data_IF_931599665603
#
_entry.id   IF_931599665603
#
_cell.length_a   1.000
_cell.length_b   1.000
_cell.length_c   1.000
_cell.angle_alpha   90.00
_cell.angle_beta   90.00
_cell.angle_gamma   90.00
#
_symmetry.space_group_name_H-M   'P 1'
#
loop_
_entity.id
_entity.type
_entity.pdbx_description
1 polymer ?
#
# COMPACT_ATOMS: atom_id res chain seq x y z
N UNK A 1 -26.07 10.86 -28.26
CA UNK A 1 -27.14 9.76 -27.53
C UNK A 1 -25.80 9.11 -27.35
N UNK A 2 -25.50 8.52 -26.62
CA UNK A 2 -24.60 7.52 -26.14
C UNK A 2 -24.88 6.84 -24.86
N UNK A 3 -25.86 6.25 -24.61
CA UNK A 3 -26.84 5.38 -23.37
C UNK A 3 -25.67 3.96 -23.19
N UNK A 4 -24.87 3.54 -23.08
CA UNK A 4 -24.31 2.07 -22.92
C UNK A 4 -24.91 1.96 -21.78
N UNK A 5 -25.61 0.63 -21.38
CA UNK A 5 -26.52 0.49 -20.53
C UNK A 5 -25.46 -0.42 -19.06
N UNK A 6 -24.42 -0.68 -19.35
CA UNK A 6 -23.63 -1.31 -18.38
C UNK A 6 -22.33 -0.82 -17.76
N UNK A 7 -22.42 0.85 -17.67
CA UNK A 7 -22.47 1.71 -15.99
C UNK A 7 -23.39 1.59 -15.17
N UNK A 8 -24.02 0.51 -15.13
CA UNK A 8 -25.10 0.55 -14.49
C UNK A 8 -25.23 -0.39 -13.55
N UNK A 9 -24.35 -1.71 -13.68
CA UNK A 9 -24.67 -2.80 -12.31
C UNK A 9 -24.17 -2.09 -11.02
N UNK A 10 -25.63 -2.60 -10.42
CA UNK A 10 -25.28 -2.06 -8.93
C UNK A 10 -24.18 -2.99 -8.35
N UNK A 11 -23.49 -3.52 -8.28
CA UNK A 11 -22.07 -4.20 -7.59
C UNK A 11 -20.90 -3.60 -8.25
N UNK A 12 -20.67 -2.24 -9.38
CA UNK A 12 -19.84 -2.09 -9.74
C UNK A 12 -19.12 -1.13 -9.12
N UNK A 13 -18.17 -1.03 -8.35
CA UNK A 13 -18.24 0.35 -7.56
C UNK A 13 -17.46 1.40 -8.67
N UNK A 14 -17.84 2.52 -8.45
CA UNK A 14 -17.58 3.76 -9.05
C UNK A 14 -16.03 3.34 -9.61
N UNK A 15 -15.40 3.35 -8.80
CA UNK A 15 -13.95 3.47 -8.42
C UNK A 15 -13.25 2.18 -9.81
N UNK A 16 -13.62 1.11 -9.80
CA UNK A 16 -14.05 -0.18 -10.84
C UNK A 16 -14.28 0.40 -12.26
N UNK A 17 -15.28 1.33 -12.58
CA UNK A 17 -15.65 1.95 -13.42
C UNK A 17 -14.57 2.77 -14.29
N UNK A 18 -14.08 3.60 -13.14
CA UNK A 18 -13.60 5.05 -13.54
C UNK A 18 -12.06 4.29 -14.01
N UNK A 19 -11.59 2.71 -13.21
CA UNK A 19 -10.27 1.96 -13.90
C UNK A 19 -10.55 2.01 -15.03
N UNK A 20 -11.51 1.22 -15.41
CA UNK A 20 -11.84 0.51 -16.59
C UNK A 20 -12.21 1.93 -17.96
N UNK A 21 -12.44 2.88 -17.49
CA UNK A 21 -12.60 4.10 -18.59
C UNK A 21 -11.22 4.56 -18.82
N UNK A 22 -10.11 4.55 -17.73
CA UNK A 22 -8.86 4.74 -18.01
C UNK A 22 -8.13 3.78 -18.82
N UNK A 23 -8.80 2.50 -18.29
CA UNK A 23 -7.95 1.69 -19.52
C UNK A 23 -8.16 1.66 -20.62
N UNK A 24 -9.87 1.80 -21.25
CA UNK A 24 -10.09 1.89 -22.16
C UNK A 24 -9.85 3.16 -23.22
N UNK A 25 -9.34 4.52 -22.51
CA UNK A 25 -8.73 5.27 -23.13
C UNK A 25 -7.30 5.19 -23.02
N UNK A 26 -6.54 4.64 -22.39
CA UNK A 26 -4.90 4.20 -21.85
C UNK A 26 -3.84 4.78 -23.07
N UNK A 27 -4.07 4.77 -24.45
CA UNK A 27 -3.22 4.89 -25.34
C UNK A 27 -3.51 6.88 -25.21
N UNK A 28 -4.61 7.06 -25.09
CA UNK A 28 -5.17 8.84 -24.33
C UNK A 28 -4.13 9.09 -23.47
N UNK A 29 -4.51 8.31 -22.08
CA UNK A 29 -4.01 8.61 -21.03
C UNK A 29 -2.63 8.49 -20.54
N UNK A 30 -1.78 8.46 -21.22
CA UNK A 30 -0.21 7.67 -21.20
C UNK A 30 0.23 9.32 -21.49
N UNK A 31 0.01 9.86 -22.57
CA UNK A 31 0.84 10.90 -23.00
C UNK A 31 0.06 12.36 -21.87
N UNK A 32 -0.72 12.08 -20.98
CA UNK A 32 -1.32 12.95 -19.98
C UNK A 32 -0.10 13.09 -18.52
N UNK A 33 0.23 14.56 -18.76
CA UNK A 33 1.26 14.79 -17.64
C UNK A 33 0.51 15.49 -16.43
N UNK A 34 1.05 16.49 -15.65
CA UNK A 34 0.61 16.91 -14.50
C UNK A 34 -0.51 16.57 -13.80
N UNK A 35 -1.63 17.27 -13.63
CA UNK A 35 -2.56 16.82 -12.68
C UNK A 35 -3.49 15.30 -12.98
N UNK A 36 -3.60 15.31 -14.41
CA UNK A 36 -4.07 14.29 -15.45
C UNK A 36 -3.38 13.06 -14.97
N UNK A 37 -2.15 13.43 -14.80
CA UNK A 37 -1.47 11.66 -14.77
C UNK A 37 -1.75 11.35 -13.28
N UNK A 38 -1.91 12.45 -12.05
CA UNK A 38 -1.73 12.23 -11.05
C UNK A 38 -3.39 11.85 -10.82
N UNK A 39 -4.37 12.26 -11.56
CA UNK A 39 -5.59 11.38 -11.24
C UNK A 39 -5.37 10.09 -11.92
N UNK A 40 -5.04 9.50 -12.88
CA UNK A 40 -4.42 8.22 -13.15
C UNK A 40 -4.03 7.43 -12.65
N UNK A 41 -2.71 7.83 -11.94
CA UNK A 41 -2.20 7.13 -10.59
C UNK A 41 -2.99 7.21 -9.34
N UNK A 42 -3.67 7.64 -8.67
CA UNK A 42 -4.60 7.81 -7.93
C UNK A 42 -5.78 6.65 -8.12
N UNK A 43 -6.23 6.67 -9.02
CA UNK A 43 -7.57 6.10 -9.29
C UNK A 43 -6.71 4.22 -9.57
N UNK A 44 -5.63 4.03 -10.20
CA UNK A 44 -4.70 2.73 -10.17
C UNK A 44 -4.53 2.23 -8.93
N UNK A 45 -4.05 3.30 -8.08
CA UNK A 45 -3.65 2.84 -6.00
C UNK A 45 -4.91 2.14 -6.08
N UNK A 46 -5.60 3.32 -6.40
CA UNK A 46 -7.45 2.94 -5.01
C UNK A 46 -7.86 2.00 -5.52
N UNK A 47 -8.11 1.50 -7.08
CA UNK A 47 -8.50 0.16 -7.30
C UNK A 47 -7.41 -1.04 -6.85
N UNK A 48 -6.04 -1.24 -6.88
CA UNK A 48 -5.77 -2.34 -6.20
C UNK A 48 -6.11 -2.51 -4.66
N UNK A 49 -6.18 -0.88 -3.52
CA UNK A 49 -6.32 -1.47 -2.54
C UNK A 49 -7.83 -1.98 -2.24
N UNK A 50 -8.78 -0.87 -3.29
CA UNK A 50 -10.41 -1.93 -3.20
C UNK A 50 -10.41 -3.67 -3.69
N UNK A 51 -9.62 -3.93 -4.30
CA UNK A 51 -9.22 -5.81 -4.01
C UNK A 51 -8.75 -6.25 -3.37
N UNK A 52 -7.87 -5.70 -2.45
CA UNK A 52 -7.55 -5.87 -1.03
C UNK A 52 -8.40 -6.04 -0.14
N UNK A 53 -9.44 -5.14 -0.22
CA UNK A 53 -10.36 -4.57 0.63
C UNK A 53 -11.73 -5.64 0.33
N UNK A 54 -11.38 -6.65 -0.50
CA UNK A 54 -12.10 -7.78 -1.05
C UNK A 54 -13.53 -7.27 -1.67
N UNK A 55 -13.22 -6.41 -3.12
CA UNK A 55 -14.19 -6.14 -3.97
C UNK A 55 -14.21 -7.17 -4.87
N UNK A 56 -15.33 -7.35 -5.43
CA UNK A 56 -15.33 -8.37 -6.49
C UNK A 56 -14.45 -7.95 -7.52
N UNK A 57 -14.30 -9.02 -8.60
CA UNK A 57 -13.86 -8.17 -10.29
C UNK A 57 -12.30 -9.01 -9.89
N UNK A 58 -11.94 -9.15 -11.24
CA UNK A 58 -10.25 -9.39 -11.26
C UNK A 58 -9.60 -8.56 -11.37
N UNK A 59 -8.37 -8.30 -10.90
CA UNK A 59 -7.33 -7.80 -10.82
C UNK A 59 -7.10 -7.20 -12.10
N UNK A 60 -6.90 -6.13 -12.81
CA UNK A 60 -6.32 -5.45 -13.61
C UNK A 60 -4.98 -5.50 -13.84
N UNK A 61 -4.44 -5.87 -14.36
CA UNK A 61 -2.28 -5.82 -14.97
C UNK A 61 -2.27 -4.23 -15.18
N UNK A 62 -2.86 -4.81 -16.24
CA UNK A 62 -2.27 -3.83 -17.82
C UNK A 62 -1.96 -2.25 -17.26
N UNK A 63 -2.71 -1.55 -16.49
CA UNK A 63 -2.49 -0.18 -15.62
C UNK A 63 -1.03 0.26 -14.64
N UNK A 64 -0.39 -1.16 -14.17
CA UNK A 64 0.59 -1.48 -12.97
C UNK A 64 1.81 -1.05 -13.61
N UNK A 65 1.34 -1.33 -15.14
CA UNK A 65 3.26 -0.87 -15.99
C UNK A 65 3.04 0.30 -16.04
N UNK A 66 2.76 1.57 -15.62
CA UNK A 66 3.61 3.02 -15.81
C UNK A 66 4.89 3.01 -15.82
N UNK A 67 5.26 2.76 -16.91
CA UNK A 67 6.26 3.56 -17.56
C UNK A 67 6.54 4.38 -17.51
N UNK A 68 7.30 5.43 -16.52
CA UNK A 68 7.48 7.06 -16.88
C UNK A 68 8.22 6.91 -18.51
N UNK A 69 7.68 6.87 -19.57
CA UNK A 69 8.12 7.54 -21.02
C UNK A 69 7.45 8.46 -21.16
N UNK A 70 7.54 9.56 -21.89
CA UNK A 70 7.11 10.60 -22.41
C UNK A 70 7.08 11.75 -22.30
N UNK A 71 7.90 12.77 -22.28
CA UNK A 71 7.73 14.16 -22.69
C UNK A 71 7.54 14.68 -23.65
N UNK A 72 5.98 14.86 -23.94
CA UNK A 72 4.94 15.41 -25.15
C UNK A 72 4.96 16.57 -24.74
N UNK A 73 5.84 17.46 -25.56
CA UNK A 73 5.44 18.68 -25.46
C UNK A 73 4.40 18.99 -25.97
N UNK A 74 2.73 18.90 -25.29
CA UNK A 74 1.29 19.27 -25.50
C UNK A 74 0.85 20.78 -24.77
N UNK A 75 0.97 21.53 -25.20
CA UNK A 75 0.22 22.99 -24.13
C UNK A 75 -0.40 22.62 -22.73
N UNK A 76 0.60 23.10 -22.13
CA UNK A 76 -0.30 22.69 -20.57
C UNK A 76 -0.43 24.39 -19.44
N UNK A 77 -0.72 25.57 -20.53
CA UNK A 77 -0.56 26.51 -19.98
C UNK A 77 -1.39 27.38 -18.92
N UNK A 78 -2.50 26.11 -18.83
CA UNK A 78 -3.79 26.41 -17.80
C UNK A 78 -4.02 25.44 -16.38
N UNK A 79 -3.50 24.58 -16.26
CA UNK A 79 -3.62 23.71 -14.92
C UNK A 79 -2.92 23.48 -14.38
N UNK A 80 -1.58 24.19 -13.99
CA UNK A 80 -0.43 23.88 -13.83
C UNK A 80 -0.33 24.71 -12.42
N UNK A 81 -1.01 25.93 -11.88
CA UNK A 81 -0.99 26.83 -11.09
C UNK A 81 -0.49 26.57 -9.72
N UNK A 82 -1.20 25.38 -9.18
CA UNK A 82 -1.16 24.68 -7.94
C UNK A 82 0.44 23.56 -7.71
N UNK A 83 0.60 23.36 -9.21
CA UNK A 83 1.80 22.64 -9.28
C UNK A 83 2.94 23.49 -9.42
N UNK A 84 3.05 24.41 -9.96
CA UNK A 84 3.70 25.36 -10.11
C UNK A 84 4.61 25.85 -9.03
N UNK A 85 3.33 25.88 -7.84
CA UNK A 85 3.58 26.73 -6.62
C UNK A 85 5.48 26.39 -6.23
N UNK A 86 6.34 27.09 -5.56
CA UNK A 86 7.43 27.11 -5.41
C UNK A 86 7.77 25.65 -4.04
N UNK A 87 7.06 25.63 -2.89
CA UNK A 87 6.99 24.83 -2.23
C UNK A 87 6.12 23.63 -2.46
N UNK A 88 5.59 23.44 -3.52
CA UNK A 88 5.39 22.15 -3.96
C UNK A 88 6.66 21.72 -5.00
N UNK A 89 6.86 22.60 -5.67
CA UNK A 89 8.69 21.92 -6.66
C UNK A 89 9.27 21.76 -5.65
N UNK A 90 9.88 22.41 -4.76
CA UNK A 90 10.62 21.83 -3.73
C UNK A 90 10.18 20.89 -2.81
N UNK A 91 9.39 20.63 -2.40
CA UNK A 91 8.93 19.23 -1.86
C UNK A 91 8.85 18.32 -2.70
N UNK A 92 8.42 18.30 -3.81
CA UNK A 92 8.38 17.35 -5.27
C UNK A 92 10.01 17.18 -5.60
N UNK A 93 10.99 18.06 -5.24
CA UNK A 93 12.32 17.73 -5.45
C UNK A 93 12.67 16.95 -4.40
N UNK A 94 12.58 17.16 -3.25
CA UNK A 94 13.09 16.32 -2.48
C UNK A 94 11.98 14.75 -1.95
N UNK A 95 11.19 14.84 -2.35
CA UNK A 95 10.21 13.54 -1.81
C UNK A 95 9.42 12.78 -3.07
N UNK A 96 10.08 13.59 -3.85
CA UNK A 96 9.22 12.92 -5.77
C UNK A 96 10.41 11.26 -6.15
N UNK A 97 11.42 11.05 -5.66
CA UNK A 97 12.23 10.15 -6.39
C UNK A 97 11.97 8.99 -5.17
N UNK A 98 11.92 9.21 -3.74
CA UNK A 98 11.40 8.42 -3.01
C UNK A 98 9.64 8.08 -3.58
N UNK A 99 8.78 8.73 -3.25
CA UNK A 99 7.35 8.81 -4.12
C UNK A 99 7.10 7.42 -5.22
N UNK A 100 8.00 8.22 -6.27
CA UNK A 100 8.24 7.26 -7.41
C UNK A 100 8.82 5.51 -7.44
N UNK A 101 9.48 5.64 -6.16
CA UNK A 101 10.27 4.56 -6.00
C UNK A 101 8.98 3.55 -5.40
N UNK A 102 8.36 3.84 -4.13
CA UNK A 102 7.07 3.70 -3.40
C UNK A 102 5.55 3.21 -4.29
N UNK A 103 5.66 4.40 -5.47
CA UNK A 103 4.45 3.98 -6.40
C UNK A 103 4.45 2.63 -6.96
N UNK A 104 6.09 2.75 -7.65
CA UNK A 104 6.34 1.27 -8.34
C UNK A 104 6.33 0.26 -7.42
N UNK A 105 6.52 0.27 -5.94
CA UNK A 105 6.63 -0.74 -5.57
C UNK A 105 4.76 -1.27 -4.96
N UNK A 106 3.89 -0.32 -4.94
CA UNK A 106 2.30 -0.71 -4.92
C UNK A 106 1.89 -0.82 -6.11
N UNK A 107 2.55 -0.43 -7.18
CA UNK A 107 1.75 -1.57 -8.54
C UNK A 107 1.98 -2.46 -8.55
N UNK A 108 3.16 -3.73 -7.59
CA UNK A 108 3.35 -5.22 -7.32
C UNK A 108 2.04 -5.41 -6.67
N UNK A 109 2.12 -4.81 -5.79
CA UNK A 109 0.29 -5.71 -5.26
C UNK A 109 -0.52 -6.01 -6.02
N UNK A 110 -1.31 -5.57 -7.38
CA UNK A 110 -1.63 -6.32 -8.04
C UNK A 110 -1.84 -7.20 -8.88
N UNK A 111 -0.27 -7.53 -9.10
CA UNK A 111 0.39 -8.90 -9.19
C UNK A 111 0.38 -10.10 -7.95
N UNK A 112 0.63 -9.59 -6.55
CA UNK A 112 0.46 -10.36 -5.96
C UNK A 112 -1.28 -10.74 -5.35
N UNK A 113 -1.98 -10.03 -5.45
CA UNK A 113 -3.44 -10.47 -5.12
C UNK A 113 -3.98 -11.75 -6.33
N UNK A 114 -3.86 -11.32 -8.11
CA UNK A 114 -3.53 -12.20 -9.17
C UNK A 114 -3.49 -13.92 -8.33
N UNK A 115 -2.37 -13.37 -7.70
CA UNK A 115 -1.82 -15.29 -7.07
C UNK A 115 -3.03 -15.51 -6.44
N UNK A 116 -3.57 -14.64 -5.23
CA UNK A 116 -4.24 -15.58 -4.42
C UNK A 116 -5.75 -16.00 -5.04
N UNK A 117 -6.03 -17.22 -3.83
CA UNK A 117 -7.04 -18.60 -4.42
C UNK A 117 -8.36 -17.85 -4.66
N UNK A 118 -9.17 -16.68 -4.25
CA UNK A 118 -9.92 -15.94 -5.31
C UNK A 118 -9.98 -15.47 -6.80
N UNK A 119 -8.47 -14.84 -7.23
CA UNK A 119 -8.79 -15.17 -8.48
C UNK A 119 -7.82 -16.30 -8.84
N UNK A 120 -7.46 -17.08 -8.94
CA UNK A 120 -6.84 -18.43 -9.48
C UNK A 120 -7.27 -19.49 -8.89
N UNK A 121 -7.85 -20.21 -9.46
CA UNK A 121 -7.01 -22.10 -9.49
C UNK A 121 -5.91 -22.19 -8.67
N UNK A 122 -6.44 -22.76 -6.97
CA UNK A 122 -5.33 -23.40 -5.79
C UNK A 122 -5.78 -24.70 -5.82
N UNK A 123 -4.48 -25.51 -5.28
CA UNK A 123 -5.05 -26.52 -4.38
C UNK A 123 -4.70 -27.98 -5.07
N UNK A 124 -4.12 -27.80 -6.18
CA UNK A 124 -3.06 -28.96 -6.63
C UNK A 124 -2.18 -28.95 -6.69
N UNK A 125 -0.92 -29.68 -6.76
CA UNK A 125 0.38 -29.87 -6.89
C UNK A 125 0.96 -28.68 -8.65
N UNK A 126 -0.02 -28.69 -9.39
CA UNK A 126 0.09 -28.17 -10.71
C UNK A 126 0.16 -26.75 -9.99
N UNK A 127 -1.42 -26.14 -9.68
CA UNK A 127 -1.81 -24.74 -9.60
C UNK A 127 -0.71 -24.00 -8.52
N UNK A 128 0.12 -24.81 -7.32
CA UNK A 128 0.50 -24.13 -6.39
C UNK A 128 2.27 -23.82 -7.16
N UNK A 129 2.43 -25.07 -7.93
CA UNK A 129 3.69 -24.82 -8.70
C UNK A 129 4.05 -23.88 -9.74
N UNK A 130 2.79 -23.53 -10.24
CA UNK A 130 2.50 -22.49 -11.43
C UNK A 130 2.46 -20.76 -10.41
N UNK A 131 1.97 -21.02 -9.36
CA UNK A 131 1.73 -20.15 -8.32
C UNK A 131 3.04 -19.12 -7.38
N UNK A 132 3.75 -20.45 -7.46
CA UNK A 132 5.56 -20.15 -7.17
C UNK A 132 6.30 -19.75 -8.01
N UNK A 133 6.01 -20.17 -9.48
CA UNK A 133 6.71 -19.73 -10.39
C UNK A 133 6.53 -18.26 -10.52
N UNK A 134 5.30 -17.37 -10.91
CA UNK A 134 5.18 -16.22 -10.70
C UNK A 134 5.54 -15.62 -9.54
N UNK A 135 5.39 -16.04 -8.10
CA UNK A 135 5.82 -15.26 -7.02
C UNK A 135 7.53 -15.38 -7.13
N UNK A 136 8.31 -16.55 -7.16
CA UNK A 136 9.98 -15.95 -7.81
C UNK A 136 9.55 -14.98 -8.55
N UNK A 137 9.31 -14.43 -9.31
CA UNK A 137 9.34 -13.43 -10.52
C UNK A 137 9.06 -11.98 -10.22
N UNK A 138 7.98 -12.01 -9.17
CA UNK A 138 7.54 -11.23 -8.27
C UNK A 138 8.34 -10.68 -6.96
N UNK A 139 9.33 -11.69 -6.64
CA UNK A 139 9.86 -11.85 -5.63
C UNK A 139 11.29 -10.74 -5.93
N UNK A 140 11.73 -11.62 -7.25
CA UNK A 140 12.96 -10.67 -8.16
C UNK A 140 12.58 -9.59 -8.42
N UNK A 141 11.79 -9.25 -9.20
CA UNK A 141 10.83 -7.92 -9.27
C UNK A 141 11.02 -6.98 -7.91
N UNK A 142 10.32 -6.84 -7.46
CA UNK A 142 10.48 -6.57 -5.51
C UNK A 142 12.05 -6.47 -5.26
N UNK A 143 12.65 -7.30 -5.56
CA UNK A 143 14.66 -7.19 -4.87
C UNK A 143 15.26 -6.25 -6.05
N UNK A 144 14.76 -5.92 -7.53
CA UNK A 144 15.22 -5.19 -8.16
C UNK A 144 14.70 -4.05 -7.94
N UNK A 145 13.91 -3.70 -7.62
CA UNK A 145 13.05 -2.53 -7.13
C UNK A 145 13.96 -1.91 -5.78
N UNK A 146 13.74 -2.35 -4.92
CA UNK A 146 14.81 -2.14 -3.71
C UNK A 146 16.18 -1.70 -4.06
N UNK A 147 16.96 -2.85 -4.77
CA UNK A 147 18.16 -2.39 -5.25
C UNK A 147 18.50 -0.91 -6.33
N UNK A 148 17.46 -0.76 -7.16
CA UNK A 148 17.62 0.71 -7.46
C UNK A 148 16.66 1.35 -6.88
N UNK A 149 16.17 1.53 -5.39
CA UNK A 149 15.80 2.93 -4.75
C UNK A 149 16.62 4.16 -5.08
N UNK A 150 16.11 5.03 -4.72
CA UNK A 150 16.63 6.03 -4.75
C UNK A 150 17.68 6.38 -3.35
N UNK A 151 18.95 6.73 -3.94
CA UNK A 151 19.81 6.46 -2.31
C UNK A 151 19.28 7.75 -1.29
N UNK A 152 18.05 8.51 -1.50
CA UNK A 152 17.97 9.72 -0.57
C UNK A 152 17.26 8.66 0.90
N UNK A 153 16.47 7.79 -0.06
CA UNK A 153 15.45 6.78 1.45
C UNK A 153 16.03 6.21 2.14
N UNK A 154 17.99 6.01 1.87
CA UNK A 154 18.63 5.67 2.65
C UNK A 154 18.95 6.43 4.40
N UNK A 155 18.56 7.77 4.23
CA UNK A 155 18.97 8.51 5.62
C UNK A 155 17.97 8.49 6.58
N UNK A 156 16.77 8.14 6.03
CA UNK A 156 15.43 7.94 6.99
C UNK A 156 15.55 7.96 8.43
N UNK A 157 16.67 7.44 9.04
CA UNK A 157 17.28 6.89 10.42
C UNK A 157 18.13 7.84 11.04
N UNK A 158 18.80 8.44 10.35
CA UNK A 158 19.37 9.87 11.03
C UNK A 158 19.15 11.45 10.04
N UNK A 159 18.11 11.62 10.93
CA UNK A 159 17.51 13.00 10.50
C UNK A 159 18.81 13.80 10.80
N UNK A 160 19.21 14.03 11.88
CA UNK A 160 20.24 14.71 12.05
C UNK A 160 21.72 15.12 10.95
N UNK A 161 21.22 14.46 10.56
CA UNK A 161 22.97 14.56 9.56
C UNK A 161 22.12 15.26 8.62
N UNK A 162 20.92 15.78 8.10
CA UNK A 162 20.58 17.10 7.32
C UNK A 162 20.73 18.40 8.20
N UNK A 163 20.41 18.23 9.46
CA UNK A 163 19.86 19.48 10.07
C UNK A 163 20.81 20.65 9.55
N UNK A 164 22.46 20.41 9.24
CA UNK A 164 23.16 21.18 8.19
C UNK A 164 22.87 21.61 6.96
N UNK A 165 22.10 21.39 6.21
CA UNK A 165 21.44 21.65 4.72
C UNK A 165 19.91 21.72 4.89
N UNK A 166 18.92 21.31 5.95
CA UNK A 166 17.51 21.40 5.93
C UNK A 166 17.42 21.99 7.29
N UNK A 167 16.43 23.15 7.47
CA UNK A 167 15.47 23.39 8.74
C UNK A 167 15.13 21.89 9.24
N UNK A 168 15.60 21.67 10.81
CA UNK A 168 15.30 20.42 11.32
C UNK A 168 13.73 20.01 11.27
N UNK A 169 12.84 20.99 11.29
CA UNK A 169 11.91 20.12 11.42
C UNK A 169 11.47 19.84 9.73
N UNK A 170 12.00 20.20 8.97
CA UNK A 170 11.91 19.79 7.61
C UNK A 170 12.48 18.49 7.44
N UNK A 171 13.76 18.21 7.52
CA UNK A 171 14.34 17.19 7.85
C UNK A 171 13.87 15.86 8.52
N UNK A 172 12.97 15.99 9.36
CA UNK A 172 12.73 15.11 10.11
C UNK A 172 11.13 14.92 9.83
N UNK A 173 10.47 15.63 8.93
CA UNK A 173 9.43 15.28 8.01
C UNK A 173 9.98 14.41 7.07
N UNK A 174 10.92 14.81 6.06
CA UNK A 174 11.39 13.83 5.41
C UNK A 174 11.63 12.81 5.41
N UNK A 175 12.24 12.43 6.68
CA UNK A 175 13.10 11.20 7.68
C UNK A 175 11.49 10.33 7.94
N UNK A 176 10.61 11.29 7.98
CA UNK A 176 9.60 10.63 8.72
C UNK A 176 8.60 9.80 7.15
N UNK A 177 8.36 10.64 6.23
CA UNK A 177 7.91 10.29 4.88
C UNK A 177 8.82 8.75 4.35
N UNK A 178 9.96 8.97 4.64
CA UNK A 178 10.57 8.22 4.27
C UNK A 178 10.52 6.97 4.88
N UNK A 179 10.51 6.89 5.83
CA UNK A 179 10.20 5.67 6.94
C UNK A 179 8.82 4.64 6.65
N UNK A 180 7.35 5.72 6.20
CA UNK A 180 6.13 5.69 5.67
C UNK A 180 6.26 4.71 4.72
N UNK A 181 7.07 5.32 3.67
CA UNK A 181 7.50 4.32 2.69
C UNK A 181 8.65 2.79 2.53
N UNK A 182 9.01 3.21 3.72
CA UNK A 182 10.09 1.63 3.57
C UNK A 182 9.38 0.44 4.29
N UNK A 183 8.16 0.88 5.41
CA UNK A 183 7.26 0.21 5.88
C UNK A 183 6.32 -0.45 5.33
N UNK A 184 5.90 0.59 4.14
CA UNK A 184 4.71 0.19 3.04
C UNK A 184 5.59 -0.73 2.17
N UNK A 185 6.42 -0.24 1.65
CA UNK A 185 7.78 -1.32 0.79
C UNK A 185 7.73 -2.63 1.68
N UNK A 186 8.10 -2.67 2.74
CA UNK A 186 8.56 -4.07 3.54
C UNK A 186 7.17 -4.41 3.85
N UNK A 187 5.73 -4.14 3.73
CA UNK A 187 4.39 -4.47 3.79
C UNK A 187 4.44 -5.38 2.66
N UNK A 188 4.29 -5.34 1.39
CA UNK A 188 4.37 -5.76 0.10
C UNK A 188 5.03 -6.96 0.21
N UNK A 189 6.41 -6.88 0.80
CA UNK A 189 7.22 -8.55 1.02
C UNK A 189 6.42 -9.15 1.58
N UNK A 190 5.94 -9.07 3.07
CA UNK A 190 5.18 -9.88 3.74
C UNK A 190 4.01 -10.37 3.06
N UNK A 191 3.25 -9.76 2.56
CA UNK A 191 2.29 -9.96 2.05
C UNK A 191 2.17 -10.88 0.72
N UNK A 192 3.47 -10.58 -0.64
CA UNK A 192 3.96 -11.76 -0.91
C UNK A 192 3.54 -13.44 -0.31
N UNK A 193 4.68 -13.03 0.69
CA UNK A 193 4.48 -14.64 1.26
C UNK A 193 3.47 -15.42 1.74
N UNK A 194 2.36 -14.26 2.52
CA UNK A 194 1.18 -14.53 2.84
C UNK A 194 0.23 -14.98 1.77
N UNK A 195 0.72 -14.91 0.35
CA UNK A 195 -0.66 -14.85 -0.67
C UNK A 195 -0.18 -16.19 -1.36
N UNK A 196 1.61 -16.49 -1.80
CA UNK A 196 2.04 -17.66 -2.57
C UNK A 196 2.43 -18.61 -1.88
N UNK A 197 3.13 -18.33 -0.50
CA UNK A 197 3.51 -19.25 0.01
C UNK A 197 2.88 -19.88 1.29
N UNK A 198 1.81 -20.31 0.90
CA UNK A 198 0.60 -20.79 1.64
C UNK A 198 1.04 -21.92 2.88
N UNK A 199 1.81 -23.00 2.22
CA UNK A 199 2.33 -24.01 2.30
C UNK A 199 3.55 -24.34 3.31
N UNK A 200 4.11 -22.85 3.19
CA UNK A 200 5.34 -23.47 3.53
C UNK A 200 5.93 -22.47 4.81
N UNK A 201 7.09 -22.15 6.01
CA UNK A 201 7.45 -21.70 7.02
C UNK A 201 7.77 -20.23 6.61
N UNK A 202 7.58 -19.33 7.64
CA UNK A 202 7.77 -18.25 7.16
C UNK A 202 9.65 -18.14 7.32
N UNK A 203 9.96 -17.46 6.26
CA UNK A 203 11.52 -17.40 5.94
C UNK A 203 12.08 -16.43 6.78
N UNK A 204 13.62 -16.07 6.97
CA UNK A 204 14.13 -14.85 8.03
C UNK A 204 13.73 -14.00 7.55
N UNK A 205 13.82 -13.65 6.21
CA UNK A 205 13.45 -12.07 5.31
C UNK A 205 11.82 -11.64 5.95
N UNK A 206 10.98 -12.81 6.29
CA UNK A 206 9.60 -11.81 6.44
C UNK A 206 9.67 -11.71 8.36
N UNK A 207 11.02 -12.43 8.68
CA UNK A 207 10.64 -12.36 10.06
C UNK A 207 11.51 -10.64 9.92
N UNK A 208 12.30 -10.39 9.63
CA UNK A 208 13.50 -9.42 9.47
C UNK A 208 12.39 -8.11 9.02
N UNK A 209 11.60 -8.27 8.03
CA UNK A 209 10.38 -7.25 7.72
C UNK A 209 9.66 -6.82 8.75
N UNK A 210 9.22 -7.98 9.07
CA UNK A 210 8.34 -7.06 10.58
C UNK A 210 9.03 -6.66 11.39
N UNK A 211 10.63 -7.29 12.13
CA UNK A 211 10.98 -6.46 12.91
C UNK A 211 11.59 -5.11 12.94
N UNK A 212 11.39 -4.43 10.99
CA UNK A 212 12.01 -3.86 11.03
C UNK A 212 10.72 -2.54 10.74
N UNK A 213 9.33 -3.17 10.48
CA UNK A 213 8.45 -2.28 10.61
C UNK A 213 7.99 -2.09 11.94
N UNK A 214 8.08 -2.55 13.32
CA UNK A 214 8.22 -2.59 14.35
C UNK A 214 8.92 -1.40 14.50
N UNK A 215 10.25 -1.66 14.12
CA UNK A 215 11.16 -0.65 14.42
C UNK A 215 10.78 0.52 14.03
N UNK A 216 10.72 0.58 12.51
CA UNK A 216 10.27 2.20 12.15
C UNK A 216 9.11 2.67 12.49
N UNK A 217 8.26 1.59 13.25
CA UNK A 217 6.65 2.60 13.93
C UNK A 217 6.97 3.14 15.22
N UNK A 218 8.25 2.27 16.51
CA UNK A 218 8.56 2.53 17.40
C UNK A 218 9.08 4.03 17.16
N UNK A 219 9.91 4.25 16.36
CA UNK A 219 10.59 5.45 16.11
C UNK A 219 9.96 6.86 15.91
N UNK A 220 8.69 6.48 15.30
CA UNK A 220 7.81 7.59 14.85
C UNK A 220 6.54 7.59 16.06
N UNK A 221 6.20 6.47 16.89
CA UNK A 221 5.72 6.67 17.88
C UNK A 221 5.89 7.80 19.39
N UNK A 222 7.62 7.53 19.19
CA UNK A 222 8.45 8.14 20.43
C UNK A 222 8.58 9.84 19.73
N UNK A 223 8.34 10.04 18.73
CA UNK A 223 8.61 11.45 18.25
C UNK A 223 7.21 12.33 19.05
N UNK A 224 7.68 13.59 19.12
CA UNK A 224 7.21 14.91 19.88
C UNK A 224 5.57 14.52 20.23
N UNK A 225 4.69 14.25 18.87
CA UNK A 225 3.42 13.80 18.26
C UNK A 225 2.95 12.78 19.36
N UNK A 226 3.75 12.01 19.73
CA UNK A 226 3.17 10.39 20.14
C UNK A 226 2.42 9.54 19.25
N UNK A 227 1.81 10.27 17.93
CA UNK A 227 0.85 9.40 17.07
C UNK A 227 1.54 9.19 15.35
N UNK A 228 1.38 7.48 15.01
CA UNK A 228 1.83 7.05 14.23
C UNK A 228 1.01 7.39 13.03
N UNK A 229 1.57 7.89 11.68
CA UNK A 229 0.57 7.94 10.89
C UNK A 229 -0.38 6.72 9.99
N UNK A 230 -1.31 7.18 9.90
CA UNK A 230 -2.40 6.15 8.95
C UNK A 230 -1.77 5.35 7.90
N UNK A 231 -0.47 6.02 7.22
CA UNK A 231 0.04 5.18 6.51
C UNK A 231 0.95 4.27 6.94
N UNK A 232 0.89 3.67 8.47
CA UNK A 232 1.49 2.28 9.43
C UNK A 232 0.19 1.44 9.05
N UNK A 233 -1.26 1.72 8.91
CA UNK A 233 -2.14 0.85 9.17
C UNK A 233 -2.08 -0.42 8.47
N UNK A 234 -1.63 -0.30 7.37
CA UNK A 234 -1.37 -1.14 6.28
C UNK A 234 -0.04 -2.34 6.88
N UNK A 235 1.03 -1.55 7.02
CA UNK A 235 2.50 -2.13 7.32
C UNK A 235 2.12 -3.19 9.18
N UNK A 236 1.63 -2.75 9.81
CA UNK A 236 1.09 -2.97 10.96
C UNK A 236 0.18 -4.72 10.81
N UNK A 237 -1.45 -3.88 10.14
CA UNK A 237 -1.61 -5.20 10.18
C UNK A 237 -1.37 -6.65 9.02
N UNK A 238 -0.16 -6.26 8.33
CA UNK A 238 0.18 -7.42 7.34
C UNK A 238 1.61 -7.77 8.67
N UNK A 239 2.15 -7.15 9.29
CA UNK A 239 3.20 -7.63 10.21
C UNK A 239 2.10 -8.29 11.43
N UNK A 240 0.90 -7.98 12.09
CA UNK A 240 0.87 -8.42 12.72
C UNK A 240 0.01 -10.17 12.64
N UNK A 241 -0.15 -10.21 11.31
CA UNK A 241 -0.51 -11.92 10.74
C UNK A 241 0.67 -12.66 10.70
N UNK A 242 2.21 -12.07 10.71
CA UNK A 242 2.87 -12.98 10.50
C UNK A 242 4.04 -12.63 11.10
N UNK A 243 3.56 -11.89 12.65
CA UNK A 243 4.55 -11.82 14.12
C UNK A 243 4.38 -12.97 14.90
N UNK A 244 5.18 -12.77 15.68
CA UNK A 244 5.79 -13.94 16.92
C UNK A 244 4.34 -13.17 17.98
N UNK A 245 3.97 -13.97 18.58
CA UNK A 245 3.24 -13.87 19.90
C UNK A 245 3.19 -12.46 20.28
N UNK A 246 4.94 -11.75 20.95
CA UNK A 246 5.06 -10.71 21.62
C UNK A 246 5.08 -9.51 20.44
N UNK A 247 5.45 -10.15 19.20
CA UNK A 247 5.26 -8.68 17.93
C UNK A 247 3.81 -8.45 17.72
N UNK A 248 3.06 -9.18 17.56
CA UNK A 248 1.57 -9.01 17.62
C UNK A 248 0.93 -8.64 18.83
N UNK A 249 1.62 -8.33 20.03
CA UNK A 249 0.98 -7.98 21.03
C UNK A 249 1.22 -6.18 20.92
N UNK A 250 2.64 -6.22 20.66
CA UNK A 250 3.03 -5.02 20.26
C UNK A 250 2.43 -4.58 19.54
N UNK A 251 2.09 -4.53 18.40
CA UNK A 251 1.02 -4.55 17.21
C UNK A 251 -0.34 -3.83 17.39
N UNK A 252 -0.73 -4.92 17.82
CA UNK A 252 -2.14 -4.54 18.57
C UNK A 252 -2.46 -3.74 19.58
N UNK A 253 -1.68 -3.28 20.16
CA UNK A 253 -1.60 -2.30 21.39
C UNK A 253 -1.16 -0.76 20.74
N UNK A 254 -0.37 -0.66 19.50
CA UNK A 254 -0.26 0.18 18.98
C UNK A 254 -0.96 0.53 18.24
N UNK A 255 -2.04 -0.65 17.21
CA UNK A 255 -3.01 -0.17 16.39
C UNK A 255 -4.53 0.36 17.07
N UNK A 256 -4.19 -0.49 18.17
CA UNK A 256 -5.53 0.22 19.55
C UNK A 256 -5.48 1.64 19.98
N UNK A 257 -3.80 2.25 20.26
CA UNK A 257 -3.88 3.82 20.27
C UNK A 257 -4.26 4.68 19.01
N UNK A 258 -3.92 4.45 17.78
CA UNK A 258 -4.55 4.51 16.51
C UNK A 258 -6.01 4.26 16.27
N UNK A 259 -6.77 3.46 16.76
CA UNK A 259 -7.73 3.64 16.85
C UNK A 259 -8.72 4.43 18.20
N UNK A 260 -7.98 4.49 18.96
CA UNK A 260 -8.92 5.71 20.24
C UNK A 260 -8.41 6.79 20.29
N UNK A 261 -8.00 7.73 18.95
CA UNK A 261 -7.56 8.99 19.26
C UNK A 261 -8.89 9.47 18.65
N UNK A 262 -9.12 10.88 19.62
CA UNK A 262 -9.81 11.69 20.03
C UNK A 262 -10.89 12.38 18.76
N UNK A 263 -11.70 12.40 18.38
CA UNK A 263 -12.13 13.10 17.31
C UNK A 263 -12.21 15.01 17.34
N UNK A 264 -11.67 15.20 18.78
CA UNK A 264 -11.67 16.89 18.65
C UNK A 264 -10.67 17.17 18.52
N UNK A 265 -9.17 16.70 18.56
CA UNK A 265 -7.94 16.65 18.51
C UNK A 265 -7.01 16.49 17.56
N UNK A 266 -7.58 16.26 16.28
CA UNK A 266 -6.78 15.67 15.60
C UNK A 266 -7.27 16.38 13.95
N UNK A 267 -6.61 17.27 12.87
CA UNK A 267 -7.59 17.17 11.80
C UNK A 267 -7.49 16.02 10.92
N UNK A 268 -8.58 15.72 10.27
CA UNK A 268 -9.40 14.82 9.96
C UNK A 268 -8.44 13.81 8.97
N UNK A 269 -7.73 14.32 8.54
CA UNK A 269 -6.23 13.68 7.77
C UNK A 269 -5.81 12.30 8.31
N UNK A 270 -5.61 12.36 9.65
CA UNK A 270 -4.78 11.97 10.61
C UNK A 270 -5.24 10.50 10.97
N UNK A 271 -6.64 10.27 11.53
CA UNK A 271 -7.07 9.25 11.60
C UNK A 271 -7.68 8.17 10.19
N UNK A 272 -7.59 7.10 10.91
CA UNK A 272 -8.04 5.98 9.70
C UNK A 272 -9.46 6.12 10.02
N UNK A 273 -10.31 6.13 9.01
CA UNK A 273 -12.36 6.30 9.03
C UNK A 273 -12.88 4.39 9.77
N UNK A 274 -11.58 3.64 9.32
CA UNK A 274 -12.06 2.24 9.68
C UNK A 274 -11.13 1.90 10.92
N UNK A 275 -10.04 2.54 11.03
CA UNK A 275 -9.35 2.33 12.20
C UNK A 275 -10.07 1.00 13.22
N UNK A 276 -10.86 1.56 13.77
CA UNK A 276 -11.39 0.01 14.66
C UNK A 276 -11.98 -1.42 14.09
N UNK A 277 -12.33 -1.09 12.82
CA UNK A 277 -12.68 -2.24 12.37
C UNK A 277 -11.35 -3.14 11.47
N UNK A 278 -10.56 -2.16 11.18
CA UNK A 278 -9.25 -3.00 11.30
C UNK A 278 -8.30 -3.70 12.49
N UNK A 279 -8.66 -3.15 13.48
CA UNK A 279 -7.83 -3.91 14.42
C UNK A 279 -8.93 -5.01 14.89
N UNK A 280 -10.01 -4.72 14.73
CA UNK A 280 -10.81 -6.34 14.89
C UNK A 280 -10.94 -7.04 14.07
N UNK A 281 -10.32 -6.93 12.72
CA UNK A 281 -10.20 -7.91 12.30
C UNK A 281 -9.06 -8.62 11.97
N UNK A 282 -8.06 -8.23 12.31
CA UNK A 282 -6.31 -8.03 13.05
C UNK A 282 -6.71 -9.23 14.58
N UNK A 283 -7.26 -8.88 14.90
CA UNK A 283 -7.76 -9.65 16.68
C UNK A 283 -8.40 -10.93 16.24
N UNK A 284 -9.48 -11.05 14.88
CA UNK A 284 -10.15 -12.17 14.78
C UNK A 284 -9.16 -12.78 13.98
N UNK A 285 -8.45 -12.33 13.27
CA UNK A 285 -7.68 -13.00 11.86
C UNK A 285 -6.89 -14.08 12.94
N UNK A 286 -6.13 -13.42 13.70
CA UNK A 286 -5.04 -13.56 14.84
C UNK A 286 -4.99 -14.84 15.76
N UNK A 287 -6.23 -14.53 16.04
CA UNK A 287 -7.09 -15.71 16.90
C UNK A 287 -7.57 -16.87 16.22
N UNK A 288 -8.23 -17.21 15.08
CA UNK A 288 -8.44 -17.90 14.01
C UNK A 288 -7.05 -18.88 13.68
N UNK A 289 -6.03 -18.10 13.63
CA UNK A 289 -4.88 -18.78 12.97
C UNK A 289 -4.08 -19.30 14.16
N UNK A 290 -4.25 -19.05 15.30
CA UNK A 290 -3.87 -19.65 16.15
C UNK A 290 -4.52 -20.96 16.71
N UNK A 291 -6.19 -20.97 16.62
CA UNK A 291 -6.69 -22.17 16.85
C UNK A 291 -6.63 -23.12 15.60
N UNK A 292 -6.50 -22.54 14.36
CA UNK A 292 -6.46 -23.44 13.49
C UNK A 292 -5.04 -23.67 12.65
N UNK A 293 -4.08 -23.30 13.09
CA UNK A 293 -2.79 -23.52 12.91
C UNK A 293 -2.09 -23.28 11.55
N UNK A 294 -3.22 -22.41 10.77
CA UNK A 294 -3.24 -22.29 9.17
C UNK A 294 -3.80 -20.58 8.90
N UNK A 295 -3.13 -20.38 8.00
CA UNK A 295 -3.66 -18.90 7.60
C UNK A 295 -5.37 -18.49 7.40
N UNK A 296 -5.49 -17.59 8.17
CA UNK A 296 -7.00 -17.46 8.00
C UNK A 296 -6.74 -16.22 6.66
N UNK A 297 -8.06 -16.33 6.16
CA UNK A 297 -8.30 -15.47 4.73
C UNK A 297 -9.14 -14.27 5.32
N UNK A 298 -8.58 -13.24 4.70
CA UNK A 298 -8.85 -12.02 5.40
C UNK A 298 -10.44 -11.43 4.48
N UNK A 299 -10.51 -12.02 3.14
CA UNK A 299 -11.77 -12.29 2.60
C UNK A 299 -13.10 -12.33 3.02
N UNK A 300 -12.65 -14.15 4.00
CA UNK A 300 -13.98 -14.55 4.61
C UNK A 300 -14.33 -13.98 5.86
N UNK A 301 -13.19 -13.80 6.99
CA UNK A 301 -13.39 -12.96 8.10
C UNK A 301 -13.81 -11.38 7.76
N UNK A 302 -13.73 -10.78 7.01
CA UNK A 302 -14.09 -9.49 6.79
C UNK A 302 -15.44 -9.43 6.26
N UNK A 303 -16.01 -10.62 5.16
CA UNK A 303 -17.44 -10.95 5.18
C UNK A 303 -18.56 -10.88 6.39
N UNK A 304 -17.68 -11.70 7.34
CA UNK A 304 -18.34 -12.68 8.17
C UNK A 304 -18.75 -12.06 9.42
N UNK A 305 -17.49 -10.73 9.64
CA UNK A 305 -17.47 -10.00 11.10
C UNK A 305 -18.38 -8.76 10.12
N UNK A 306 -18.23 -8.60 9.00
CA UNK A 306 -18.87 -6.75 8.48
C UNK A 306 -19.29 -6.95 7.77
N UNK A 307 -21.12 -6.21 7.46
CA UNK A 307 -22.35 -5.96 6.43
C UNK A 307 -21.48 -5.30 5.35
N UNK A 308 -20.93 -4.02 5.82
CA UNK A 308 -20.32 -3.23 4.71
C UNK A 308 -18.30 -3.46 4.38
N UNK A 309 -18.58 -3.64 2.81
CA UNK A 309 -17.12 -3.60 2.82
C UNK A 309 -16.40 -1.65 2.85
N UNK A 310 -14.58 -2.54 3.68
CA UNK A 310 -14.58 -1.13 3.55
C UNK A 310 -12.35 -1.18 3.35
N UNK A 311 -12.21 -0.50 2.89
CA UNK A 311 -10.47 -0.38 2.76
C UNK A 311 -9.88 -0.54 4.05
N UNK A 312 -8.38 -1.20 4.25
CA UNK A 312 -7.59 -1.48 5.36
C UNK A 312 -6.64 -0.30 5.01
N UNK A 313 -6.61 0.80 4.29
CA UNK A 313 -5.59 1.78 3.80
C UNK A 313 -6.07 3.31 3.95
#
# INVERSE_FOLDING_TARGET
VISSPDLGDSNTSYLHSAYLLLQRFHHRTKSWTGFGHLIVSWISLLDVRALIAGRDGDPLIELGMLDQSGTSEMDQRSEDELLSKPGYLIHNAIIGPAYSFLFKAQQVIRRIVCLDMHHRRRGTVSDEFEVLQVAHQIGADLEGLWNKRPRVLDVYDKPEELYNTLQPAVADEVCRTFRQYIANFLAIFIYLHRVAFVIYPRTDRVHRAVDQIIQLATVESGSENHRLPISFTWPLFVAGLEGSLEQRGWIIQEMQRMADLPSDHSPPAQRHPNAKKILQLLEEMTKRQDASRTWADSRLVRRELFVDPFVLI
#
